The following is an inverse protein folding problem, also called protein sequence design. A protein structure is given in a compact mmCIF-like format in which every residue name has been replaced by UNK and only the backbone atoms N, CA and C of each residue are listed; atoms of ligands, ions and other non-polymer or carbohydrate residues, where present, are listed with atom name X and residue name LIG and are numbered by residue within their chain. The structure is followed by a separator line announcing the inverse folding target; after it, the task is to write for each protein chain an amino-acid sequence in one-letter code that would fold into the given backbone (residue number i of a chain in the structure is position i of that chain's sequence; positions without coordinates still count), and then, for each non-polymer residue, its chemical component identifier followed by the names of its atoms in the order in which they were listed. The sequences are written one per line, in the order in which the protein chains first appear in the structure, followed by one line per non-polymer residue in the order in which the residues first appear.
data_IF_245253749057
#
_entry.id   IF_245253749057
#
_cell.length_a   1.000
_cell.length_b   1.000
_cell.length_c   1.000
_cell.angle_alpha   90.00
_cell.angle_beta   90.00
_cell.angle_gamma   90.00
#
_symmetry.space_group_name_H-M   'P 1'
#
loop_
_entity.id
_entity.type
_entity.pdbx_description
1 polymer ?
#
# COMPACT_ATOMS: atom_id res chain seq x y z
N UNK A 1 5.36 -21.64 -9.92
CA UNK A 1 4.94 -20.50 -10.60
C UNK A 1 5.60 -19.64 -11.57
N UNK A 2 6.99 -19.40 -11.87
CA UNK A 2 7.78 -18.40 -12.27
C UNK A 2 7.08 -17.09 -11.96
N UNK A 3 6.27 -16.76 -10.70
CA UNK A 3 5.64 -15.11 -10.47
C UNK A 3 6.94 -15.35 -9.58
N UNK A 4 7.29 -14.17 -9.25
CA UNK A 4 8.31 -13.70 -8.00
C UNK A 4 7.16 -12.54 -7.05
N UNK A 5 6.42 -11.99 -7.34
CA UNK A 5 5.87 -11.04 -6.60
C UNK A 5 4.29 -10.99 -7.44
N UNK A 6 3.19 -10.71 -6.65
CA UNK A 6 1.76 -10.28 -7.22
C UNK A 6 1.79 -8.42 -6.13
N UNK A 7 1.02 -7.77 -6.89
CA UNK A 7 0.53 -6.50 -6.48
C UNK A 7 -1.03 -6.52 -6.33
N UNK A 8 -1.39 -5.71 -5.48
CA UNK A 8 -3.00 -5.34 -4.98
C UNK A 8 -3.86 -6.56 -4.63
N UNK A 9 -3.30 -7.72 -4.15
CA UNK A 9 -3.52 -8.94 -3.50
C UNK A 9 -4.88 -9.37 -3.75
N UNK A 10 -5.81 -9.54 -2.99
CA UNK A 10 -7.23 -9.97 -2.88
C UNK A 10 -7.67 -8.67 -4.08
N UNK A 11 -7.78 -7.45 -4.13
CA UNK A 11 -8.78 -6.59 -5.11
C UNK A 11 -8.56 -7.24 -6.41
N UNK A 12 -7.66 -7.72 -6.84
CA UNK A 12 -7.61 -8.32 -8.34
C UNK A 12 -7.83 -9.61 -8.43
N UNK A 13 -7.58 -10.46 -7.51
CA UNK A 13 -7.90 -12.04 -7.12
C UNK A 13 -9.03 -12.58 -8.08
N UNK A 14 -8.60 -12.48 -9.88
CA UNK A 14 -9.81 -13.29 -10.55
C UNK A 14 -9.73 -14.96 -10.33
N UNK A 15 -8.52 -15.31 -9.66
CA UNK A 15 -8.93 -16.86 -9.20
C UNK A 15 -10.23 -17.29 -8.95
N UNK A 16 -10.70 -16.56 -7.36
CA UNK A 16 -12.44 -16.76 -6.95
C UNK A 16 -13.71 -16.59 -8.12
N UNK A 17 -13.15 -16.37 -9.32
CA UNK A 17 -14.55 -15.96 -10.30
C UNK A 17 -14.40 -17.25 -10.95
N UNK A 18 -15.68 -17.99 -10.58
CA UNK A 18 -16.31 -19.12 -11.26
C UNK A 18 -16.33 -18.83 -12.46
N UNK A 19 -16.17 -19.96 -13.44
CA UNK A 19 -16.05 -20.22 -14.57
C UNK A 19 -15.04 -19.55 -15.19
N UNK A 20 -14.17 -18.68 -14.82
CA UNK A 20 -13.38 -17.90 -15.76
C UNK A 20 -12.52 -18.50 -16.72
N UNK A 21 -12.56 -18.05 -18.13
CA UNK A 21 -11.77 -18.81 -19.07
C UNK A 21 -10.68 -18.41 -19.19
N UNK A 22 -9.32 -18.75 -19.83
CA UNK A 22 -7.81 -18.67 -19.72
C UNK A 22 -7.94 -17.66 -20.80
N UNK A 23 -7.04 -16.50 -20.59
CA UNK A 23 -6.82 -14.87 -21.48
C UNK A 23 -7.91 -14.12 -21.53
N UNK A 24 -9.19 -14.27 -20.55
CA UNK A 24 -11.01 -13.72 -20.86
C UNK A 24 -10.56 -13.04 -19.44
N UNK A 25 -10.78 -11.45 -19.56
CA UNK A 25 -10.68 -10.87 -18.22
C UNK A 25 -11.87 -11.34 -17.95
N UNK A 26 -12.88 -11.74 -16.82
CA UNK A 26 -13.72 -11.85 -16.00
C UNK A 26 -14.47 -10.75 -15.49
N UNK A 27 -15.46 -10.48 -16.25
CA UNK A 27 -16.60 -9.10 -15.55
C UNK A 27 -16.73 -9.19 -14.54
N UNK A 28 -16.95 -7.72 -13.58
CA UNK A 28 -17.58 -7.71 -12.41
C UNK A 28 -16.46 -8.40 -11.20
N UNK A 29 -15.29 -8.60 -11.30
CA UNK A 29 -14.32 -9.36 -10.62
C UNK A 29 -14.67 -8.54 -8.72
N UNK A 30 -14.06 -7.79 -8.44
CA UNK A 30 -14.40 -6.78 -7.32
C UNK A 30 -15.93 -7.15 -7.02
N UNK A 31 -17.17 -7.67 -7.48
CA UNK A 31 -18.52 -7.89 -7.22
C UNK A 31 -18.23 -9.65 -6.77
N UNK A 32 -17.80 -10.15 -7.35
CA UNK A 32 -17.87 -11.61 -7.32
C UNK A 32 -16.63 -12.12 -5.69
N UNK A 33 -15.64 -11.10 -5.81
CA UNK A 33 -14.90 -11.18 -4.66
C UNK A 33 -15.67 -10.66 -3.26
N UNK A 34 -17.00 -10.06 -3.08
CA UNK A 34 -18.00 -9.77 -1.96
C UNK A 34 -18.08 -11.48 -1.04
N UNK A 35 -18.73 -12.51 -2.40
CA UNK A 35 -19.19 -13.81 -1.92
C UNK A 35 -18.08 -14.73 -1.87
N UNK A 36 -16.42 -14.03 -1.62
CA UNK A 36 -15.38 -14.99 -1.57
C UNK A 36 -15.50 -15.41 0.08
N UNK A 37 -15.19 -16.74 1.20
CA UNK A 37 -14.85 -16.89 2.32
C UNK A 37 -13.94 -16.93 2.62
N UNK A 38 -13.02 -15.72 3.21
CA UNK A 38 -11.42 -15.85 3.85
C UNK A 38 -10.81 -17.03 4.37
N UNK A 39 -12.11 -18.17 5.35
CA UNK A 39 -11.81 -19.37 6.13
C UNK A 39 -11.87 -20.24 5.38
N UNK A 40 -12.47 -19.93 3.97
CA UNK A 40 -12.35 -21.28 3.02
C UNK A 40 -11.45 -21.84 2.78
N UNK A 41 -11.05 -22.89 2.36
CA UNK A 41 -9.89 -23.77 1.91
C UNK A 41 -9.62 -23.08 0.62
N UNK A 42 -10.08 -22.76 -0.31
CA UNK A 42 -9.98 -21.75 -1.57
C UNK A 42 -9.07 -20.90 -1.47
N UNK A 43 -9.31 -20.17 -0.23
CA UNK A 43 -8.03 -19.23 0.30
C UNK A 43 -7.10 -19.39 1.03
N UNK A 44 -7.18 -20.32 1.64
CA UNK A 44 -6.46 -21.28 2.36
C UNK A 44 -5.12 -21.88 1.68
N UNK A 45 -6.01 -22.63 0.44
CA UNK A 45 -4.92 -23.23 -0.41
C UNK A 45 -3.84 -22.30 -1.37
N UNK A 46 -4.93 -21.25 -2.08
CA UNK A 46 -4.13 -20.33 -2.35
C UNK A 46 -2.76 -19.59 -1.46
N UNK A 47 -2.96 -19.27 -0.63
CA UNK A 47 -2.11 -18.35 0.56
C UNK A 47 -0.59 -19.72 0.72
N UNK A 48 -1.39 -20.74 0.88
CA UNK A 48 -0.23 -21.89 0.65
C UNK A 48 0.39 -22.32 -0.40
N UNK A 49 0.13 -21.93 -1.38
CA UNK A 49 0.83 -22.34 -2.76
C UNK A 49 1.85 -21.40 -3.35
N UNK A 50 1.10 -19.92 -2.06
CA UNK A 50 2.04 -18.51 -2.83
C UNK A 50 3.58 -18.85 -1.73
N UNK A 51 3.05 -19.42 -0.20
CA UNK A 51 4.03 -19.37 0.54
C UNK A 51 5.14 -20.92 0.17
N UNK A 52 4.53 -21.47 -0.48
CA UNK A 52 5.25 -22.61 -0.79
C UNK A 52 6.48 -22.53 -1.86
N UNK A 53 5.78 -21.73 -2.69
CA UNK A 53 6.47 -21.55 -4.38
C UNK A 53 7.42 -20.06 -3.82
N UNK A 54 7.52 -19.58 -3.01
CA UNK A 54 8.02 -18.15 -2.45
C UNK A 54 7.48 -17.12 -3.26
N UNK A 55 6.68 -17.16 -3.37
CA UNK A 55 5.98 -16.18 -4.10
C UNK A 55 5.62 -14.65 -2.92
N UNK A 56 6.30 -13.74 -3.50
CA UNK A 56 6.38 -12.55 -2.74
C UNK A 56 4.24 -11.67 -2.63
N UNK A 57 3.67 -10.85 -1.50
CA UNK A 57 2.79 -9.69 -2.09
C UNK A 57 3.58 -8.65 -2.21
N UNK A 58 2.73 -7.67 -2.46
CA UNK A 58 3.22 -6.49 -2.42
C UNK A 58 1.35 -5.54 -2.30
N UNK A 59 1.66 -5.31 -0.67
CA UNK A 59 0.18 -4.39 -0.08
C UNK A 59 0.27 -3.22 -1.14
N UNK A 60 -0.97 -2.83 -1.52
CA UNK A 60 -1.37 -1.74 -1.87
C UNK A 60 -2.36 -0.88 -1.72
N UNK A 61 -2.91 -0.90 -0.14
CA UNK A 61 -4.07 -0.57 0.07
C UNK A 61 -4.26 1.12 0.13
N UNK A 62 -2.68 1.68 -0.07
CA UNK A 62 -3.82 3.57 -0.31
C UNK A 62 -4.06 3.93 -1.27
N UNK A 63 -3.85 2.72 -2.28
CA UNK A 63 -4.82 3.13 -3.70
C UNK A 63 -6.28 2.61 -3.67
N UNK A 64 -6.34 1.86 -3.13
CA UNK A 64 -7.42 1.47 -3.06
C UNK A 64 -8.48 2.18 -1.97
N UNK A 65 -7.85 2.18 -1.13
CA UNK A 65 -8.69 3.13 0.08
C UNK A 65 -9.34 4.60 -0.80
N UNK A 66 -9.04 5.10 -1.61
CA UNK A 66 -9.27 6.36 -2.48
C UNK A 66 -10.86 5.79 -2.92
N UNK A 67 -10.93 4.73 -3.43
CA UNK A 67 -12.03 4.25 -3.66
C UNK A 67 -13.39 4.03 -2.82
N UNK A 68 -12.95 4.51 -1.44
CA UNK A 68 -14.32 4.00 -0.35
C UNK A 68 -14.76 5.43 -0.08
N UNK A 69 -16.10 5.50 -0.21
CA UNK A 69 -16.39 6.95 -0.08
C UNK A 69 -16.32 7.31 1.58
N UNK A 70 -15.67 8.66 1.19
CA UNK A 70 -15.39 9.62 2.21
C UNK A 70 -14.15 9.50 3.20
N UNK A 71 -13.30 8.57 2.48
CA UNK A 71 -11.93 7.69 2.93
C UNK A 71 -11.01 7.89 1.72
N UNK A 72 -9.36 7.83 2.19
CA UNK A 72 -9.11 8.79 3.75
C UNK A 72 -9.72 10.18 3.88
N UNK A 73 -9.60 10.92 5.02
CA UNK A 73 -10.12 11.94 4.77
C UNK A 73 -9.23 13.03 4.00
N UNK A 74 -10.07 13.98 3.26
CA UNK A 74 -9.09 15.20 2.71
C UNK A 74 -8.05 15.85 3.69
N UNK A 75 -6.91 15.94 2.96
CA UNK A 75 -5.97 16.37 4.08
C UNK A 75 -5.22 17.39 3.21
N UNK A 76 -5.06 18.84 3.51
CA UNK A 76 -4.37 19.95 3.03
C UNK A 76 -2.98 20.04 2.56
N UNK A 77 -2.50 18.74 3.51
CA UNK A 77 -0.97 18.74 2.98
C UNK A 77 -0.75 17.59 1.85
N UNK A 78 -1.63 17.17 1.32
CA UNK A 78 -1.95 16.37 -0.08
C UNK A 78 -2.31 17.34 -0.90
N UNK A 79 -3.61 17.75 -0.63
CA UNK A 79 -3.85 18.75 -1.40
C UNK A 79 -2.82 20.05 -2.07
N UNK A 80 -1.79 20.30 -1.26
CA UNK A 80 -0.94 21.10 -0.97
C UNK A 80 0.50 20.90 -2.73
N UNK A 81 0.49 19.81 -2.81
CA UNK A 81 1.40 18.96 -2.95
C UNK A 81 0.91 18.76 -4.70
N UNK A 82 -0.24 18.64 -4.76
CA UNK A 82 -1.25 18.69 -6.37
C UNK A 82 -0.98 20.17 -6.95
N UNK A 83 -0.56 19.53 -8.45
CA UNK A 83 -0.88 20.60 -9.36
C UNK A 83 -2.01 21.51 -9.26
N UNK A 84 -2.54 22.16 -9.61
CA UNK A 84 -4.21 22.47 -9.33
C UNK A 84 -5.24 22.20 -10.04
N UNK A 85 -4.51 21.35 -11.72
CA UNK A 85 -5.11 20.49 -12.32
C UNK A 85 -5.38 19.20 -12.11
N UNK A 86 -4.53 18.40 -11.38
CA UNK A 86 -4.38 17.59 -10.59
C UNK A 86 -5.26 17.16 -9.31
N UNK A 87 -5.35 18.41 -8.54
CA UNK A 87 -5.94 18.95 -7.46
C UNK A 87 -7.28 18.85 -7.75
N UNK A 88 -7.83 19.54 -8.66
CA UNK A 88 -9.02 19.52 -9.25
C UNK A 88 -9.70 18.35 -9.33
N UNK A 89 -9.01 17.58 -10.53
CA UNK A 89 -9.50 16.22 -10.62
C UNK A 89 -9.66 14.95 -9.75
N UNK A 90 -8.94 15.30 -8.70
CA UNK A 90 -8.89 14.63 -7.10
C UNK A 90 -10.04 14.54 -6.70
N UNK A 91 -10.25 15.93 -6.35
CA UNK A 91 -11.45 16.72 -5.53
C UNK A 91 -12.23 15.94 -6.46
N UNK A 92 -12.63 15.97 -7.94
CA UNK A 92 -13.90 15.93 -8.87
C UNK A 92 -13.97 14.09 -8.48
N UNK A 93 -12.87 13.36 -8.87
CA UNK A 93 -13.43 12.25 -8.05
C UNK A 93 -13.36 11.77 -6.51
N UNK A 94 -13.35 12.55 -5.81
CA UNK A 94 -13.15 11.96 -4.30
C UNK A 94 -14.95 12.39 -4.36
N UNK A 95 -15.27 13.57 -5.03
CA UNK A 95 -17.28 13.98 -5.27
C UNK A 95 -17.60 12.76 -5.45
N UNK A 96 -17.00 12.12 -6.73
CA UNK A 96 -17.60 11.41 -7.32
C UNK A 96 -17.95 10.06 -6.70
N UNK A 97 -17.19 9.22 -6.17
CA UNK A 97 -16.56 8.04 -5.12
C UNK A 97 -17.72 8.56 -4.38
N UNK A 98 -17.74 9.79 -3.32
CA UNK A 98 -18.59 9.67 -2.23
C UNK A 98 -20.34 9.91 -2.49
N UNK A 99 -20.84 10.16 -3.63
CA UNK A 99 -22.10 10.28 -4.87
C UNK A 99 -22.57 8.95 -5.14
N UNK A 100 -21.90 7.87 -4.63
CA UNK A 100 -21.93 6.40 -5.52
C UNK A 100 -22.70 5.85 -4.46
N UNK A 101 -24.27 4.94 -4.74
CA UNK A 101 -24.88 4.51 -3.96
C UNK A 101 -24.56 3.02 -3.39
N UNK A 102 -23.81 2.47 -4.59
CA UNK A 102 -23.04 1.05 -4.97
C UNK A 102 -21.37 1.40 -4.37
N UNK A 103 -20.87 0.86 -3.36
CA UNK A 103 -19.65 1.36 -3.06
C UNK A 103 -18.55 -0.18 -2.79
N UNK A 104 -18.80 -1.33 -3.33
CA UNK A 104 -18.06 -2.38 -3.24
C UNK A 104 -17.12 -2.19 -2.48
N UNK A 105 -16.05 -1.47 -2.67
CA UNK A 105 -14.80 -0.89 -1.93
C UNK A 105 -14.47 -0.73 0.25
N UNK A 106 -16.00 -0.60 0.17
CA UNK A 106 -15.76 -0.16 1.47
C UNK A 106 -16.34 -1.70 2.17
N UNK A 107 -16.44 -2.94 1.70
CA UNK A 107 -16.55 -4.17 1.57
C UNK A 107 -15.51 -4.91 1.98
N UNK A 108 -14.87 -5.15 0.46
CA UNK A 108 -13.69 -5.66 0.45
C UNK A 108 -12.64 -5.17 0.96
N UNK A 109 -12.31 -3.77 1.07
CA UNK A 109 -11.50 -3.13 1.73
C UNK A 109 -10.62 -4.06 3.46
N UNK A 110 -11.51 -4.13 4.08
CA UNK A 110 -11.51 -5.16 5.26
C UNK A 110 -10.82 -6.65 4.96
N UNK A 111 -11.63 -7.43 3.72
CA UNK A 111 -11.75 -8.67 3.45
C UNK A 111 -9.88 -8.65 3.05
N UNK A 112 -9.43 -7.47 1.90
CA UNK A 112 -7.83 -7.36 1.76
C UNK A 112 -6.93 -6.94 2.68
N UNK A 113 -7.57 -6.47 3.51
CA UNK A 113 -6.95 -6.39 4.91
C UNK A 113 -6.56 -7.63 6.01
N UNK A 114 -7.48 -8.56 5.83
CA UNK A 114 -7.59 -9.45 6.52
C UNK A 114 -6.51 -10.79 5.48
N UNK A 115 -6.99 -10.81 4.16
CA UNK A 115 -5.87 -11.61 3.58
C UNK A 115 -4.68 -11.27 3.82
N UNK A 116 -4.00 -10.10 3.53
CA UNK A 116 -2.80 -9.99 4.03
C UNK A 116 -2.05 -10.40 5.08
N UNK A 117 -2.68 -10.10 6.13
CA UNK A 117 -2.77 -10.53 7.51
C UNK A 117 -2.50 -12.06 7.66
N UNK A 118 -3.54 -13.04 6.69
CA UNK A 118 -3.14 -14.15 6.70
C UNK A 118 -1.77 -14.67 6.10
N UNK A 119 -1.96 -14.16 5.00
CA UNK A 119 -0.38 -14.36 4.22
C UNK A 119 0.11 -14.48 5.40
N UNK A 120 0.50 -13.34 5.60
CA UNK A 120 1.79 -12.95 6.67
C UNK A 120 1.87 -13.88 7.81
N UNK A 121 0.61 -14.38 8.35
CA UNK A 121 0.72 -15.54 9.39
C UNK A 121 0.65 -16.97 9.09
N UNK A 122 0.44 -17.00 8.01
CA UNK A 122 1.21 -18.30 6.77
C UNK A 122 2.61 -18.35 6.60
N UNK A 123 3.43 -17.11 6.75
CA UNK A 123 4.99 -17.13 6.59
C UNK A 123 5.49 -16.55 5.10
N UNK A 124 4.25 -16.09 4.57
CA UNK A 124 4.45 -15.14 3.05
C UNK A 124 5.33 -13.39 3.31
N UNK A 125 5.76 -13.78 2.50
CA UNK A 125 6.33 -12.36 2.30
C UNK A 125 6.07 -11.11 1.88
N UNK A 126 5.27 -10.24 2.60
CA UNK A 126 4.91 -8.81 2.46
C UNK A 126 5.60 -8.05 1.85
N UNK A 127 5.59 -7.07 0.91
CA UNK A 127 6.07 -5.99 1.10
C UNK A 127 5.08 -4.94 1.00
N UNK A 128 5.69 -3.30 0.84
CA UNK A 128 4.19 -2.39 0.75
C UNK A 128 4.55 -1.46 -0.77
N UNK A 129 3.98 -1.21 -1.15
CA UNK A 129 3.51 -0.49 -2.28
C UNK A 129 2.33 0.97 -2.76
N UNK A 130 2.67 1.99 -2.64
CA UNK A 130 1.18 2.73 -2.74
C UNK A 130 0.70 3.00 -3.44
N UNK A 131 1.64 2.42 -5.20
CA UNK A 131 0.84 2.22 -6.64
C UNK A 131 0.26 4.17 -6.79
N UNK A 132 1.56 4.89 -6.73
CA UNK A 132 0.51 6.44 -6.84
C UNK A 132 0.39 6.71 -8.34
N UNK A 133 -1.38 5.90 -8.82
CA UNK A 133 -1.65 5.91 -9.76
C UNK A 133 -3.06 6.57 -9.66
N UNK A 134 -3.31 6.98 -10.93
CA UNK A 134 -5.05 7.47 -11.56
C UNK A 134 -5.75 8.40 -10.84
N UNK A 135 -5.85 7.94 -9.67
CA UNK A 135 -6.90 8.59 -8.19
C UNK A 135 -6.22 10.00 -7.63
N UNK A 136 -5.36 10.16 -7.81
CA UNK A 136 -4.37 11.53 -7.60
C UNK A 136 -4.26 11.41 -6.07
N UNK A 137 -4.07 10.59 -4.92
CA UNK A 137 -4.13 10.70 -3.53
C UNK A 137 -3.57 9.80 -2.49
N UNK A 138 -2.51 8.92 -3.64
CA UNK A 138 -2.03 7.91 -3.22
C UNK A 138 -0.71 8.81 -3.27
N UNK A 139 -0.42 9.75 -2.97
CA UNK A 139 1.26 10.53 -3.46
C UNK A 139 2.04 9.58 -3.36
N UNK A 140 3.07 9.85 -3.53
CA UNK A 140 4.86 9.22 -2.88
C UNK A 140 5.14 10.10 -1.26
N UNK A 141 5.45 9.01 -0.05
CA UNK A 141 5.80 10.05 0.95
C UNK A 141 4.44 9.74 1.70
N UNK A 142 3.99 11.02 1.06
CA UNK A 142 2.28 10.82 1.90
C UNK A 142 0.99 9.36 1.77
N UNK A 143 1.26 8.97 1.15
CA UNK A 143 0.73 7.51 0.84
C UNK A 143 1.59 6.39 1.37
N UNK A 144 2.44 6.55 1.22
CA UNK A 144 3.21 5.76 2.30
C UNK A 144 3.12 5.74 3.83
N UNK A 145 2.99 6.84 4.78
CA UNK A 145 3.19 7.43 5.70
C UNK A 145 0.96 7.07 6.11
N UNK A 146 0.15 7.21 4.99
CA UNK A 146 -0.93 6.54 4.97
C UNK A 146 -1.04 4.61 5.00
N UNK A 147 0.10 4.35 4.04
CA UNK A 147 0.20 2.84 4.17
C UNK A 147 0.65 2.08 5.93
N UNK A 148 1.17 2.81 6.06
CA UNK A 148 1.91 2.75 8.11
C UNK A 148 0.73 2.35 8.54
N UNK A 149 0.12 3.80 8.16
CA UNK A 149 -1.35 3.82 9.44
C UNK A 149 -2.40 2.88 8.99
N UNK A 150 -2.71 2.43 7.88
CA UNK A 150 -3.33 0.91 7.06
C UNK A 150 -2.82 -0.27 7.56
N UNK A 151 -1.51 -0.68 7.25
CA UNK A 151 -1.11 -1.57 7.90
C UNK A 151 -1.55 -2.08 9.66
N UNK A 152 -1.25 -0.68 10.08
CA UNK A 152 -1.45 -1.05 11.58
C UNK A 152 -2.81 -1.29 12.01
N UNK A 153 -4.02 -0.66 11.04
CA UNK A 153 -5.60 -0.80 11.16
C UNK A 153 -5.66 -2.44 10.81
N UNK A 154 -4.76 -2.94 9.69
CA UNK A 154 -4.93 -4.20 9.47
C UNK A 154 -4.46 -5.07 10.69
N UNK A 155 -4.28 -4.70 11.77
CA UNK A 155 -3.72 -5.72 12.85
C UNK A 155 -2.17 -6.13 12.89
N UNK A 156 -1.44 -5.46 11.72
CA UNK A 156 0.05 -6.01 11.77
C UNK A 156 0.39 -4.99 13.61
N UNK A 157 1.40 -5.42 13.94
CA UNK A 157 2.11 -4.54 15.02
C UNK A 157 3.07 -3.51 14.28
N UNK A 158 3.48 -2.76 15.29
CA UNK A 158 4.37 -1.60 14.60
C UNK A 158 5.55 -2.45 13.59
N UNK A 159 6.28 -3.08 14.37
CA UNK A 159 7.69 -3.78 14.38
C UNK A 159 7.27 -4.55 12.87
N UNK A 160 6.45 -5.24 12.63
CA UNK A 160 6.00 -5.95 11.59
C UNK A 160 5.91 -5.10 10.61
N UNK A 161 5.06 -3.86 10.56
CA UNK A 161 4.93 -2.62 9.79
C UNK A 161 6.35 -1.87 8.83
N UNK A 162 6.77 -1.66 10.10
CA UNK A 162 8.57 -1.10 9.96
C UNK A 162 9.07 -2.37 8.83
N UNK A 163 9.31 -3.28 8.89
CA UNK A 163 9.68 -4.53 8.71
C UNK A 163 8.78 -4.72 7.04
N UNK A 164 7.68 -4.45 7.00
CA UNK A 164 6.95 -4.49 5.54
C UNK A 164 7.07 -3.53 4.73
N UNK A 165 7.94 -2.35 5.63
CA UNK A 165 7.68 -0.77 4.45
C UNK A 165 9.61 -0.93 4.25
N UNK A 166 10.09 -1.56 4.79
CA UNK A 166 11.45 -1.72 4.22
C UNK A 166 12.10 -3.26 4.23
N UNK A 167 12.74 -3.73 5.15
CA UNK A 167 13.70 -5.47 4.80
C UNK A 167 13.06 -5.75 3.85
N UNK A 168 11.64 -6.36 3.95
CA UNK A 168 10.76 -7.21 2.90
C UNK A 168 10.69 -6.68 1.40
N UNK A 169 10.87 -5.25 1.52
CA UNK A 169 11.08 -4.73 0.11
C UNK A 169 12.10 -5.17 -0.47
N UNK A 170 13.06 -4.84 0.33
CA UNK A 170 14.74 -4.89 -0.14
C UNK A 170 15.13 -6.81 -0.27
N UNK A 171 14.16 -7.76 0.60
CA UNK A 171 14.35 -9.44 0.36
C UNK A 171 13.55 -9.32 -1.37
N UNK A 172 12.40 -9.05 -1.59
CA UNK A 172 11.31 -8.84 -2.65
C UNK A 172 12.43 -8.77 -3.96
N UNK A 173 13.01 -7.65 -3.59
CA UNK A 173 14.22 -6.55 -4.50
C UNK A 173 15.52 -7.62 -4.95
N UNK A 174 15.84 -8.65 -4.08
CA UNK A 174 17.04 -9.50 -3.76
C UNK A 174 18.32 -8.39 -3.28
N UNK A 175 18.17 -6.98 -2.85
CA UNK A 175 18.85 -6.41 -2.28
C UNK A 175 19.17 -6.01 -1.66
N UNK A 176 18.62 -7.45 0.13
CA UNK A 176 18.53 -7.29 1.83
C UNK A 176 20.27 -6.89 2.17
N UNK A 177 21.27 -7.22 1.59
CA UNK A 177 22.30 -7.14 1.48
C UNK A 177 23.06 -5.98 1.35
N UNK A 178 22.65 -5.07 0.85
CA UNK A 178 22.84 -3.37 0.49
C UNK A 178 21.91 -2.41 1.18
N UNK A 179 20.52 -2.98 1.62
CA UNK A 179 19.76 -1.71 1.68
C UNK A 179 18.41 -2.49 2.59
N UNK A 180 17.71 -2.18 2.92
CA UNK A 180 16.38 -2.04 3.61
C UNK A 180 16.85 -2.61 5.52
N UNK A 181 17.94 -2.58 6.16
CA UNK A 181 18.09 -2.37 7.67
C UNK A 181 19.03 -1.93 8.17
N UNK A 182 19.28 -1.71 9.18
CA UNK A 182 20.31 -0.63 9.89
C UNK A 182 21.30 -1.70 10.33
N UNK A 183 21.99 -2.01 9.23
CA UNK A 183 23.41 -2.65 9.78
C UNK A 183 24.45 -2.71 9.26
N UNK A 184 25.82 -2.64 10.21
CA UNK A 184 27.16 -1.76 9.47
C UNK A 184 27.06 -2.94 8.53
N UNK A 185 27.73 -1.76 7.46
CA UNK A 185 27.89 -2.52 5.84
C UNK A 185 27.37 -2.01 4.83
N UNK A 186 25.94 -1.84 5.20
CA UNK A 186 25.05 -1.42 4.36
C UNK A 186 25.06 -0.10 3.82
N UNK A 187 24.06 0.49 2.98
CA UNK A 187 23.98 1.76 2.57
C UNK A 187 23.05 2.63 3.68
N UNK A 188 23.61 3.94 3.82
CA UNK A 188 22.72 4.69 4.90
C UNK A 188 21.66 5.09 4.75
N UNK A 189 20.91 4.64 3.95
CA UNK A 189 18.93 5.07 3.54
C UNK A 189 18.32 4.78 4.67
N UNK A 190 18.31 6.63 5.69
CA UNK A 190 17.37 6.26 6.49
C UNK A 190 16.20 7.32 6.44
N UNK A 191 14.87 7.06 7.07
CA UNK A 191 13.90 8.49 7.55
C UNK A 191 14.29 8.12 9.47
N UNK A 192 14.40 9.64 9.30
CA UNK A 192 14.55 10.22 10.66
C UNK A 192 12.99 10.95 11.04
N UNK A 193 12.06 10.49 12.08
CA UNK A 193 11.08 10.74 12.28
C UNK A 193 11.39 12.09 14.09
N UNK A 194 10.77 12.92 13.97
CA UNK A 194 10.41 13.74 14.78
C UNK A 194 9.41 12.80 15.77
N UNK A 195 9.52 12.03 16.87
CA UNK A 195 8.38 11.43 17.19
C UNK A 195 8.87 9.86 17.51
N UNK A 196 8.05 9.04 17.74
CA UNK A 196 8.03 7.62 18.14
C UNK A 196 6.67 6.76 17.76
N UNK A 197 6.54 6.24 16.07
CA UNK A 197 5.97 5.87 15.40
C UNK A 197 5.04 4.67 16.17
N UNK A 198 6.33 3.70 16.72
CA UNK A 198 5.80 2.67 17.34
C UNK A 198 4.64 2.94 18.41
N UNK A 199 4.55 4.12 19.37
CA UNK A 199 3.73 4.43 20.56
C UNK A 199 2.67 5.43 19.99
N UNK A 200 3.10 6.30 19.05
CA UNK A 200 1.59 6.84 18.43
C UNK A 200 1.77 6.84 17.01
N UNK A 201 0.76 6.58 16.29
CA UNK A 201 1.22 5.87 14.55
C UNK A 201 0.93 7.33 14.04
N UNK A 202 0.13 8.29 14.18
CA UNK A 202 0.28 9.79 13.96
C UNK A 202 1.71 10.38 13.73
N UNK A 203 2.55 10.08 13.99
CA UNK A 203 4.15 10.37 14.36
C UNK A 203 4.89 9.95 13.35
N UNK A 204 4.59 8.91 12.28
CA UNK A 204 4.98 8.76 10.99
C UNK A 204 5.10 9.59 9.96
N UNK A 205 4.06 10.90 10.18
CA UNK A 205 4.51 11.73 9.37
C UNK A 205 5.23 13.02 10.06
N UNK A 206 5.86 12.67 10.87
CA UNK A 206 6.85 13.83 11.34
C UNK A 206 8.29 13.95 11.00
N UNK A 207 8.55 13.58 9.90
CA UNK A 207 9.95 12.96 8.86
C UNK A 207 10.59 14.64 8.76
N UNK A 208 11.86 14.61 9.72
CA UNK A 208 12.29 15.49 9.47
C UNK A 208 13.68 15.46 8.25
N UNK A 209 14.42 14.94 8.57
CA UNK A 209 15.31 14.24 7.51
C UNK A 209 15.46 12.68 6.63
N UNK A 210 15.78 12.71 5.64
CA UNK A 210 15.70 11.38 4.73
C UNK A 210 17.48 11.32 4.34
N UNK A 211 17.90 9.75 4.91
CA UNK A 211 19.10 9.89 3.86
C UNK A 211 19.20 8.61 3.18
N UNK A 212 19.82 9.67 1.94
CA UNK A 212 20.12 8.34 0.85
C UNK A 212 21.83 8.26 0.37
N UNK A 213 21.64 6.90 0.50
CA UNK A 213 23.66 6.61 1.25
C UNK A 213 24.26 7.34 0.92
N UNK A 214 23.67 7.52 2.45
CA UNK A 214 24.57 8.82 3.91
C UNK A 214 24.44 10.33 3.39
N UNK A 215 24.13 10.56 2.08
CA UNK A 215 23.59 11.98 2.31
C UNK A 215 22.20 12.40 2.44
N UNK A 216 22.34 13.26 3.85
CA UNK A 216 21.27 13.97 3.97
C UNK A 216 20.73 14.59 3.52
N UNK A 217 19.02 15.30 3.67
CA UNK A 217 18.13 16.13 2.84
C UNK A 217 17.06 16.36 4.11
N UNK A 218 17.10 17.47 4.03
CA UNK A 218 15.64 18.51 5.00
C UNK A 218 14.42 17.82 4.44
N UNK A 219 13.86 17.40 4.75
CA UNK A 219 12.13 16.63 4.52
C UNK A 219 11.34 17.95 3.89
N UNK A 220 11.51 18.61 5.08
CA UNK A 220 10.69 19.93 4.93
C UNK A 220 11.23 20.61 3.70
N UNK A 221 12.24 20.75 3.13
CA UNK A 221 13.24 21.59 1.78
C UNK A 221 12.62 20.52 0.81
N UNK A 222 12.68 19.45 1.00
CA UNK A 222 12.20 18.22 0.02
C UNK A 222 10.66 18.84 -0.42
N UNK A 223 10.06 18.66 0.47
CA UNK A 223 8.67 18.51 -0.02
C UNK A 223 7.81 20.37 -0.46
N UNK A 224 8.46 20.91 0.29
CA UNK A 224 8.11 22.35 -0.22
C UNK A 224 8.68 22.88 -1.49
N UNK A 225 10.00 21.97 -2.07
CA UNK A 225 10.40 21.78 -3.67
C UNK A 225 9.61 21.68 -4.65
N UNK A 226 8.48 20.71 -4.38
CA UNK A 226 7.32 20.13 -5.41
C UNK A 226 6.09 20.44 -4.92
N UNK A 227 6.32 21.34 -3.68
CA UNK A 227 4.07 21.70 -3.45
C UNK A 227 4.13 22.68 -4.95
N UNK A 228 2.96 22.47 -5.09
CA UNK A 228 2.01 22.33 -6.38
C UNK A 228 2.43 21.69 -7.34
N UNK A 229 3.19 20.48 -7.80
CA UNK A 229 3.44 20.17 -8.37
C UNK A 229 3.38 18.88 -9.71
N UNK A 230 2.56 18.31 -8.01
CA UNK A 230 2.52 16.85 -8.14
C UNK A 230 0.71 16.58 -9.22
N UNK A 231 1.52 15.61 -10.08
CA UNK A 231 0.36 15.59 -11.12
C UNK A 231 0.36 16.20 -12.35
N UNK A 232 1.46 17.30 -12.75
CA UNK A 232 1.77 18.35 -13.86
C UNK A 232 2.09 16.80 -15.06
N UNK A 233 1.12 17.20 -16.11
CA UNK A 233 1.77 16.45 -17.38
C UNK A 233 2.73 17.17 -18.12
#
# INVERSE_FOLDING_TARGET
MGIDNIEHGFFTNSDYVAGKQPGVCPPNVRRSLLEVDLEGEEVAATIREMVEQGVAMTSTLPVYELAIPNRPPLEQRVLDMLAPGARDEYLQSRADVASRDDAPMAELFPKAQAFERMFVEAGGLLAAGVDPTGMGGALPGYGDQRNYELLLESGFSPEQVIQIMSLNGARVLGEDERFGSIEPGKLADLVVIDGDPVRREAEIRNVTLVFKEGVGYDATALAESVRGLIGLR
#
